data_IF_827102046948
#
_entry.id   IF_827102046948
#
_cell.length_a   1.000
_cell.length_b   1.000
_cell.length_c   1.000
_cell.angle_alpha   90.00
_cell.angle_beta   90.00
_cell.angle_gamma   90.00
#
_symmetry.space_group_name_H-M   'P 1'
#
loop_
_entity.id
_entity.type
_entity.pdbx_description
1 polymer ?
#
# COMPACT_ATOMS: atom_id res chain seq x y z
N UNK A 1 -21.91 18.62 -9.81
CA UNK A 1 -20.64 19.64 -9.56
C UNK A 1 -19.62 18.12 -9.30
N UNK A 2 -19.33 16.93 -8.64
CA UNK A 2 -18.68 16.05 -8.69
C UNK A 2 -17.64 15.50 -10.16
N UNK A 3 -18.43 15.97 -11.45
CA UNK A 3 -17.57 15.67 -12.28
C UNK A 3 -16.72 16.62 -12.49
N UNK A 4 -16.49 18.09 -12.30
CA UNK A 4 -15.83 19.17 -12.69
C UNK A 4 -14.55 18.94 -12.09
N UNK A 5 -14.40 18.37 -10.42
CA UNK A 5 -13.55 18.37 -9.42
C UNK A 5 -12.37 17.26 -10.21
N UNK A 6 -12.92 16.44 -10.87
CA UNK A 6 -12.19 15.50 -11.27
C UNK A 6 -11.19 15.57 -12.39
N UNK A 7 -11.76 16.70 -13.28
CA UNK A 7 -10.46 17.12 -14.55
C UNK A 7 -10.23 17.77 -14.03
N UNK A 8 -9.53 18.90 -13.11
CA UNK A 8 -9.24 20.11 -13.31
C UNK A 8 -7.72 19.43 -12.04
N UNK A 9 -7.97 17.95 -11.58
CA UNK A 9 -6.96 18.00 -10.95
C UNK A 9 -5.38 16.81 -11.63
N UNK A 10 -6.12 16.39 -12.68
CA UNK A 10 -5.25 15.49 -13.46
C UNK A 10 -4.53 16.71 -14.79
N UNK A 11 -5.61 17.97 -14.88
CA UNK A 11 -4.98 18.95 -15.90
C UNK A 11 -3.43 20.19 -14.94
N UNK A 12 -3.77 20.18 -13.82
CA UNK A 12 -2.96 21.08 -13.15
C UNK A 12 -1.58 20.00 -13.13
N UNK A 13 -1.45 18.81 -12.83
CA UNK A 13 -0.23 17.71 -13.19
C UNK A 13 0.59 17.67 -13.82
N UNK A 14 -0.47 17.77 -14.98
CA UNK A 14 0.71 18.15 -16.82
C UNK A 14 1.58 19.40 -16.68
N UNK A 15 0.73 19.94 -16.32
CA UNK A 15 1.32 21.29 -16.54
C UNK A 15 2.57 22.05 -15.64
N UNK A 16 2.85 21.00 -14.39
CA UNK A 16 4.28 21.42 -13.67
C UNK A 16 5.13 20.92 -14.68
N UNK A 17 5.40 20.31 -15.84
CA UNK A 17 6.19 19.13 -16.28
C UNK A 17 7.02 19.90 -17.40
N UNK A 18 6.54 20.98 -17.43
CA UNK A 18 6.84 21.64 -19.05
C UNK A 18 8.43 22.13 -19.22
N UNK A 19 9.66 22.09 -17.80
CA UNK A 19 10.53 22.86 -18.30
C UNK A 19 11.69 22.07 -17.18
N UNK A 20 11.94 21.01 -17.29
CA UNK A 20 12.78 19.76 -16.32
C UNK A 20 14.20 19.50 -17.51
N UNK A 21 14.83 19.02 -17.04
CA UNK A 21 16.27 18.84 -17.79
C UNK A 21 16.13 17.10 -17.92
N UNK A 22 16.49 16.58 -18.59
CA UNK A 22 16.63 14.75 -19.11
C UNK A 22 16.92 14.39 -18.33
N UNK A 23 17.19 13.03 -17.51
CA UNK A 23 17.47 12.57 -16.45
C UNK A 23 18.35 10.90 -16.73
N UNK A 24 19.84 11.65 -16.58
CA UNK A 24 20.50 10.05 -16.38
C UNK A 24 20.25 9.81 -15.00
N UNK A 25 19.86 8.51 -14.48
CA UNK A 25 19.61 8.03 -13.53
C UNK A 25 20.97 8.02 -12.48
N UNK A 26 20.52 7.91 -10.95
CA UNK A 26 21.60 8.30 -10.02
C UNK A 26 22.21 6.75 -9.85
N UNK A 27 21.88 5.84 -10.02
CA UNK A 27 21.94 4.48 -9.56
C UNK A 27 21.66 3.64 -11.31
N UNK A 28 22.80 2.04 -11.35
CA UNK A 28 22.68 1.16 -11.66
C UNK A 28 22.79 -0.09 -10.93
N UNK A 29 21.63 -1.11 -12.00
CA UNK A 29 21.91 -2.20 -11.65
C UNK A 29 20.94 -2.79 -10.58
N UNK A 30 20.70 -3.90 -10.00
CA UNK A 30 20.15 -4.69 -8.91
C UNK A 30 20.38 -4.29 -7.67
N UNK A 31 19.07 -4.11 -6.77
CA UNK A 31 19.18 -3.70 -5.31
C UNK A 31 18.00 -4.47 -4.94
N UNK A 32 18.12 -5.21 -4.17
CA UNK A 32 17.43 -6.29 -3.34
C UNK A 32 17.25 -5.88 -1.88
N UNK A 33 16.00 -5.78 -1.69
CA UNK A 33 16.13 -5.00 -0.47
C UNK A 33 14.46 -5.99 0.88
N UNK A 34 15.32 -6.21 1.56
CA UNK A 34 13.82 -6.65 2.90
C UNK A 34 13.36 -5.04 3.70
N UNK A 35 12.68 -4.59 3.02
CA UNK A 35 12.35 -3.08 3.34
C UNK A 35 11.52 -3.42 4.63
N UNK A 36 10.92 -4.54 5.64
CA UNK A 36 10.21 -4.88 6.74
C UNK A 36 9.90 -6.15 6.60
N UNK A 37 10.29 -6.86 8.06
CA UNK A 37 10.23 -7.97 8.21
C UNK A 37 9.93 -7.35 10.04
N UNK A 38 8.49 -7.87 10.34
CA UNK A 38 8.31 -7.40 11.60
C UNK A 38 7.23 -7.84 11.94
N UNK A 39 7.19 -8.49 13.89
CA UNK A 39 6.14 -8.81 14.33
C UNK A 39 5.18 -7.79 15.31
N UNK A 40 3.94 -7.10 14.89
CA UNK A 40 3.68 -6.23 15.62
C UNK A 40 2.57 -6.87 16.93
N UNK A 41 2.57 -5.56 17.55
CA UNK A 41 1.63 -6.07 19.05
C UNK A 41 0.97 -5.03 18.69
N UNK A 42 -0.90 -5.01 18.31
CA UNK A 42 -1.92 -4.09 17.65
C UNK A 42 -3.22 -4.13 18.94
N UNK A 43 -3.77 -2.88 18.73
CA UNK A 43 -4.69 -3.09 19.30
C UNK A 43 -5.36 -1.71 17.74
N UNK A 44 -7.00 -2.75 17.76
CA UNK A 44 -7.64 -1.92 17.02
C UNK A 44 -9.16 -1.45 17.08
N UNK A 45 -9.40 -0.54 16.31
CA UNK A 45 -10.88 -0.10 16.68
C UNK A 45 -11.49 0.37 15.45
N UNK A 46 -12.66 -0.95 15.43
CA UNK A 46 -13.48 -0.74 14.16
C UNK A 46 -15.05 0.01 14.33
N UNK A 47 -14.95 1.23 13.47
CA UNK A 47 -16.18 1.98 14.00
C UNK A 47 -17.19 1.54 12.49
N UNK A 48 -18.09 1.16 12.66
CA UNK A 48 -19.18 1.10 11.85
C UNK A 48 -19.25 -1.11 10.82
N UNK A 49 -18.28 -1.86 11.76
CA UNK A 49 -18.22 -2.76 10.95
C UNK A 49 -19.41 -4.45 10.71
N UNK A 50 -19.33 -4.27 9.39
CA UNK A 50 -20.15 -5.35 8.67
C UNK A 50 -19.82 -6.23 7.81
N UNK A 51 -20.17 -7.21 7.68
CA UNK A 51 -19.91 -8.57 6.65
C UNK A 51 -20.31 -7.84 5.33
N UNK A 52 -20.96 -7.06 5.05
CA UNK A 52 -20.61 -6.55 4.03
C UNK A 52 -19.57 -6.04 3.03
N UNK A 53 -18.49 -5.81 4.07
CA UNK A 53 -17.25 -5.78 3.19
C UNK A 53 -16.46 -6.75 3.44
N UNK A 54 -15.59 -6.98 2.11
CA UNK A 54 -14.88 -8.03 1.87
C UNK A 54 -13.51 -7.86 2.46
N UNK A 55 -13.24 -7.02 3.11
CA UNK A 55 -11.73 -6.56 4.13
C UNK A 55 -11.68 -6.92 5.38
N UNK A 56 -10.71 -8.37 5.75
CA UNK A 56 -11.14 -8.41 6.90
C UNK A 56 -10.86 -7.60 8.26
N UNK A 57 -10.35 -6.35 7.65
CA UNK A 57 -10.15 -5.48 8.21
C UNK A 57 -11.63 -4.17 8.44
N UNK A 58 -12.20 -5.00 7.79
CA UNK A 58 -13.48 -4.12 8.62
C UNK A 58 -14.90 -4.91 8.63
N UNK A 59 -14.72 -6.29 8.95
CA UNK A 59 -15.44 -7.57 9.19
C UNK A 59 -15.18 -7.54 11.08
N UNK A 60 -14.45 -7.13 11.74
CA UNK A 60 -13.83 -8.00 13.18
C UNK A 60 -14.13 -6.70 13.89
N UNK A 61 -14.32 -6.95 14.98
CA UNK A 61 -14.40 -5.94 16.36
C UNK A 61 -13.33 -5.00 17.10
N UNK A 62 -13.58 -4.54 17.82
CA UNK A 62 -11.87 -4.15 18.59
C UNK A 62 -11.27 -5.06 19.18
N UNK A 63 -10.30 -4.83 19.01
CA UNK A 63 -9.45 -6.19 20.07
C UNK A 63 -7.55 -6.06 19.75
N UNK A 64 -7.47 -6.46 20.59
CA UNK A 64 -5.54 -7.03 20.62
C UNK A 64 -5.14 -8.17 20.10
N UNK A 65 -4.40 -7.81 19.34
CA UNK A 65 -3.90 -8.66 18.66
C UNK A 65 -2.36 -8.80 17.99
N UNK A 66 -1.67 -10.00 17.58
CA UNK A 66 -0.75 -10.35 17.39
C UNK A 66 -0.43 -10.38 15.36
N UNK A 67 0.50 -9.26 14.70
CA UNK A 67 0.42 -9.42 13.33
C UNK A 67 1.90 -9.54 13.24
N UNK A 68 2.26 -10.20 11.92
CA UNK A 68 3.46 -10.74 11.08
C UNK A 68 2.83 -9.49 9.74
N UNK A 69 3.55 -8.85 9.22
CA UNK A 69 4.31 -8.39 8.12
C UNK A 69 5.51 -8.43 7.58
N UNK A 70 5.42 -8.78 6.24
CA UNK A 70 6.27 -8.74 5.25
C UNK A 70 6.38 -7.84 4.03
N UNK A 71 7.52 -6.42 3.61
CA UNK A 71 7.60 -6.21 2.75
C UNK A 71 8.94 -6.94 1.77
N UNK A 72 9.25 -6.91 0.62
CA UNK A 72 10.65 -7.41 0.18
C UNK A 72 9.91 -6.47 -1.54
N UNK A 73 11.62 -5.86 -1.72
CA UNK A 73 11.18 -5.54 -3.05
C UNK A 73 13.24 -5.89 -3.75
N UNK A 74 12.45 -5.88 -4.95
CA UNK A 74 13.40 -6.35 -5.77
C UNK A 74 13.46 -5.72 -7.32
N UNK A 75 14.76 -4.79 -7.01
CA UNK A 75 14.52 -3.18 -8.13
C UNK A 75 15.85 -3.46 -8.88
N UNK A 76 15.52 -2.68 -10.12
CA UNK A 76 16.72 -3.19 -11.21
C UNK A 76 16.65 -1.32 -11.99
N UNK A 77 17.83 -0.73 -11.80
CA UNK A 77 17.99 0.56 -12.48
C UNK A 77 18.75 0.52 -13.39
N UNK A 78 18.21 0.97 -14.69
CA UNK A 78 19.00 1.41 -15.49
C UNK A 78 19.07 2.72 -15.96
N UNK A 79 19.68 3.57 -16.87
CA UNK A 79 19.68 5.17 -17.03
C UNK A 79 18.10 5.44 -17.67
N UNK A 80 17.80 4.58 -18.24
CA UNK A 80 16.00 5.71 -18.48
C UNK A 80 14.94 4.23 -17.77
N UNK A 81 15.23 3.01 -17.00
CA UNK A 81 13.94 2.39 -16.74
C UNK A 81 14.53 2.36 -15.32
N UNK A 82 13.17 2.51 -14.14
CA UNK A 82 13.56 1.97 -13.18
C UNK A 82 12.41 0.63 -12.90
N UNK A 83 12.52 -0.57 -12.82
CA UNK A 83 11.61 -1.17 -12.69
C UNK A 83 11.81 -2.11 -11.15
N UNK A 84 10.99 -1.86 -10.75
CA UNK A 84 10.48 -2.43 -9.15
C UNK A 84 9.47 -4.08 -9.26
N UNK A 85 9.90 -4.77 -8.30
CA UNK A 85 9.27 -5.53 -8.10
C UNK A 85 9.05 -5.81 -6.74
N UNK A 86 8.06 -6.13 -6.14
CA UNK A 86 7.49 -6.06 -4.49
C UNK A 86 6.85 -7.69 -4.33
N UNK A 87 7.09 -7.55 -3.11
CA UNK A 87 6.39 -8.80 -2.68
C UNK A 87 5.75 -8.51 -0.90
N UNK A 88 4.45 -8.50 -0.71
CA UNK A 88 4.27 -7.57 0.30
C UNK A 88 3.17 -8.75 0.77
N UNK A 89 3.25 -9.27 2.19
CA UNK A 89 2.64 -9.86 2.93
C UNK A 89 2.27 -9.12 4.37
N UNK A 90 1.06 -9.59 5.06
CA UNK A 90 0.45 -9.58 6.52
C UNK A 90 -0.50 -10.82 6.63
N UNK A 91 -0.51 -10.87 7.73
CA UNK A 91 -1.06 -11.90 8.54
C UNK A 91 -1.31 -12.05 10.19
N UNK A 92 -2.86 -11.73 10.44
CA UNK A 92 -2.68 -11.64 11.62
C UNK A 92 -4.18 -12.12 12.05
N UNK A 93 -4.10 -12.78 13.05
CA UNK A 93 -5.38 -13.75 14.08
C UNK A 93 -5.04 -13.46 15.69
N UNK A 94 -6.54 -13.30 16.36
CA UNK A 94 -6.90 -13.27 17.60
C UNK A 94 -7.35 -14.75 17.98
N UNK A 95 -7.26 -14.82 19.13
CA UNK A 95 -7.92 -16.55 19.71
C UNK A 95 -8.11 -15.80 20.71
N UNK A 96 -9.72 -15.91 21.21
CA UNK A 96 -10.48 -15.47 22.30
C UNK A 96 -10.68 -17.01 23.10
N UNK A 97 -10.57 -17.34 24.15
CA UNK A 97 -11.15 -18.63 24.60
C UNK A 97 -11.98 -18.17 25.96
N UNK A 98 -13.11 -17.95 25.74
CA UNK A 98 -13.79 -17.70 26.94
C UNK A 98 -13.65 -18.70 28.09
N UNK A 99 -14.27 -18.56 29.55
CA UNK A 99 -14.46 -19.86 29.88
C UNK A 99 -15.69 -20.54 29.74
N UNK A 100 -15.13 -21.73 29.17
CA UNK A 100 -16.66 -22.76 28.85
C UNK A 100 -17.44 -22.25 28.12
N UNK A 101 -16.55 -21.38 26.91
CA UNK A 101 -17.46 -21.69 25.53
C UNK A 101 -16.57 -21.74 24.44
N UNK A 102 -16.71 -22.18 23.12
CA UNK A 102 -15.61 -22.33 22.41
C UNK A 102 -14.52 -21.40 21.99
N UNK A 103 -13.75 -21.64 21.49
CA UNK A 103 -12.87 -20.57 20.81
C UNK A 103 -13.27 -19.80 19.90
N UNK A 104 -13.28 -18.71 20.17
CA UNK A 104 -13.77 -17.52 18.63
C UNK A 104 -12.11 -17.13 18.38
N UNK A 105 -12.41 -17.32 16.72
CA UNK A 105 -10.54 -16.79 16.15
C UNK A 105 -11.42 -16.04 15.04
N UNK A 106 -10.51 -14.77 15.75
CA UNK A 106 -11.15 -13.76 14.95
C UNK A 106 -9.93 -13.32 13.48
N UNK A 107 -10.08 -12.99 12.42
CA UNK A 107 -8.95 -13.19 11.29
C UNK A 107 -8.97 -11.21 11.61
N UNK A 108 -7.82 -10.65 11.94
CA UNK A 108 -7.51 -8.63 11.73
C UNK A 108 -6.94 -8.11 10.24
N UNK A 109 -6.08 -9.13 9.92
CA UNK A 109 -5.36 -9.39 8.41
C UNK A 109 -4.69 -10.24 7.84
N UNK A 110 -5.16 -10.20 6.50
CA UNK A 110 -4.51 -11.47 5.83
C UNK A 110 -4.75 -11.00 4.15
N UNK A 111 -3.48 -10.73 3.84
CA UNK A 111 -3.19 -9.84 2.28
C UNK A 111 -1.71 -10.37 1.67
N UNK A 112 -1.91 -11.00 0.70
CA UNK A 112 -0.66 -11.17 -0.05
C UNK A 112 -0.79 -10.23 -1.32
N UNK A 113 0.41 -9.95 -1.81
CA UNK A 113 0.37 -8.51 -2.84
C UNK A 113 1.72 -9.15 -3.60
N UNK A 114 1.30 -9.12 -4.79
CA UNK A 114 2.61 -9.35 -5.57
C UNK A 114 2.78 -8.49 -6.50
N UNK A 115 3.59 -7.43 -6.99
CA UNK A 115 3.05 -6.32 -7.84
C UNK A 115 5.02 -6.51 -8.67
N UNK A 116 4.56 -5.43 -10.04
CA UNK A 116 5.61 -5.09 -11.05
C UNK A 116 5.57 -3.99 -11.31
N UNK A 117 5.95 -3.21 -11.21
CA UNK A 117 6.31 -1.57 -12.09
C UNK A 117 7.54 -1.46 -12.69
N UNK A 118 6.74 -0.60 -14.01
CA UNK A 118 7.97 -0.44 -14.79
C UNK A 118 7.71 1.44 -14.89
N UNK A 119 8.89 1.79 -14.62
CA UNK A 119 9.03 3.30 -14.35
C UNK A 119 10.04 3.71 -15.31
N UNK A 120 9.52 4.92 -16.63
CA UNK A 120 10.50 5.20 -17.23
C UNK A 120 10.81 6.84 -16.79
N UNK A 121 12.13 7.48 -16.89
CA UNK A 121 12.77 8.59 -16.35
C UNK A 121 12.74 9.19 -17.16
N UNK A 122 11.86 10.23 -17.07
CA UNK A 122 11.94 11.83 -17.79
C UNK A 122 12.83 12.70 -17.30
N UNK A 123 12.36 13.27 -16.42
CA UNK A 123 13.02 14.45 -15.19
C UNK A 123 13.27 14.09 -14.32
N UNK A 124 14.45 14.88 -13.72
CA UNK A 124 15.73 14.64 -12.32
C UNK A 124 14.86 15.88 -11.94
N UNK A 125 14.86 16.43 -10.63
CA UNK A 125 14.67 17.54 -9.98
C UNK A 125 15.27 17.62 -8.72
N UNK A 126 16.48 18.37 -8.76
CA UNK A 126 17.33 18.43 -7.75
C UNK A 126 17.19 19.04 -6.35
N UNK A 127 16.28 20.58 -6.45
CA UNK A 127 16.28 21.68 -5.58
C UNK A 127 15.06 21.45 -4.51
N UNK A 128 14.19 20.60 -4.79
CA UNK A 128 12.83 20.64 -4.45
C UNK A 128 12.88 18.75 -3.33
N UNK A 129 12.32 19.27 -2.20
CA UNK A 129 11.94 18.47 -1.24
C UNK A 129 13.17 16.70 -1.31
N UNK A 130 14.83 17.48 -1.25
CA UNK A 130 15.89 16.51 -1.08
C UNK A 130 15.78 16.60 -2.62
N UNK A 131 15.31 16.25 -3.66
CA UNK A 131 15.58 16.13 -4.78
C UNK A 131 14.48 14.56 -5.56
N UNK A 132 14.27 14.45 -6.82
CA UNK A 132 13.70 13.25 -7.25
C UNK A 132 13.37 12.96 -8.36
N UNK A 133 12.77 11.45 -9.12
CA UNK A 133 12.94 11.28 -10.21
C UNK A 133 11.58 11.58 -10.59
N UNK A 134 10.76 11.55 -11.90
CA UNK A 134 10.00 11.52 -12.26
C UNK A 134 9.25 11.12 -13.71
N UNK A 135 8.36 10.16 -13.88
CA UNK A 135 7.87 9.91 -15.50
C UNK A 135 6.67 9.38 -15.28
N UNK A 136 6.45 8.87 -16.54
CA UNK A 136 5.06 7.69 -16.60
C UNK A 136 5.46 6.17 -15.85
N UNK A 137 4.63 5.56 -15.38
CA UNK A 137 4.76 4.37 -15.17
C UNK A 137 3.67 3.60 -15.38
N UNK A 138 3.90 1.87 -15.56
CA UNK A 138 2.49 0.97 -15.76
C UNK A 138 3.00 -0.06 -14.77
N UNK A 139 2.20 -0.38 -14.19
CA UNK A 139 2.10 -1.72 -13.46
C UNK A 139 0.79 -2.94 -13.07
N UNK A 140 1.76 -3.86 -13.01
CA UNK A 140 0.54 -5.14 -12.57
C UNK A 140 0.90 -5.67 -11.21
N UNK A 141 -0.12 -6.04 -10.53
CA UNK A 141 -0.11 -6.33 -9.26
C UNK A 141 -1.05 -7.59 -8.95
N UNK A 142 -1.29 -8.79 -8.41
CA UNK A 142 -1.46 -9.67 -7.86
C UNK A 142 -2.79 -9.82 -6.37
N UNK A 143 -2.83 -9.96 -5.84
CA UNK A 143 -3.79 -9.38 -4.53
C UNK A 143 -4.41 -11.09 -4.18
N UNK A 144 -4.16 -11.54 -2.75
CA UNK A 144 -4.89 -12.76 -2.97
C UNK A 144 -4.54 -12.76 -1.35
N UNK A 145 -4.51 -13.78 -0.29
CA UNK A 145 -5.07 -14.24 1.36
C UNK A 145 -3.82 -15.68 1.55
N UNK A 146 -3.50 -15.62 2.46
CA UNK A 146 -2.78 -16.69 2.63
C UNK A 146 -3.72 -17.81 2.95
N UNK A 147 -5.11 -17.74 3.52
CA UNK A 147 -6.47 -18.32 3.52
C UNK A 147 -7.69 -18.27 3.44
N UNK A 148 -8.22 -18.93 3.42
CA UNK A 148 -10.09 -18.63 3.10
C UNK A 148 -10.87 -18.28 4.34
N UNK A 149 -10.78 -17.17 4.89
CA UNK A 149 -11.79 -17.11 6.36
C UNK A 149 -12.85 -16.68 6.32
N UNK A 150 -13.51 -17.69 7.69
CA UNK A 150 -15.12 -17.15 7.86
C UNK A 150 -16.11 -17.82 6.61
N UNK A 151 -15.62 -18.70 5.63
CA UNK A 151 -16.49 -19.23 4.71
C UNK A 151 -16.69 -18.81 3.48
N UNK A 152 -15.34 -17.09 3.09
CA UNK A 152 -15.17 -16.62 2.18
C UNK A 152 -14.35 -17.34 1.40
N UNK A 153 -14.74 -17.32 0.03
CA UNK A 153 -13.47 -17.54 -1.08
C UNK A 153 -12.44 -16.86 -0.82
N UNK A 154 -11.51 -17.43 -0.97
CA UNK A 154 -9.97 -16.92 -1.35
C UNK A 154 -9.75 -15.79 -2.42
N UNK A 155 -9.51 -14.46 -2.21
CA UNK A 155 -9.81 -13.06 -3.01
C UNK A 155 -8.21 -13.44 -3.89
N UNK A 156 -8.68 -13.34 -5.01
CA UNK A 156 -8.07 -13.30 -6.29
C UNK A 156 -8.24 -12.10 -6.86
N UNK A 157 -7.31 -11.01 -7.11
CA UNK A 157 -7.82 -9.75 -7.64
C UNK A 157 -6.79 -9.57 -8.45
N UNK A 158 -6.51 -9.27 -9.74
CA UNK A 158 -5.34 -8.88 -10.56
C UNK A 158 -5.46 -7.21 -11.10
N UNK A 159 -4.87 -6.24 -10.73
CA UNK A 159 -4.67 -5.06 -10.84
C UNK A 159 -3.53 -4.69 -11.82
N UNK A 160 -4.33 -3.61 -12.92
CA UNK A 160 -3.16 -2.81 -13.67
C UNK A 160 -3.43 -1.45 -13.66
N UNK A 161 -2.03 -1.10 -13.64
CA UNK A 161 -2.25 0.87 -13.15
C UNK A 161 -1.14 1.00 -14.32
N UNK A 162 -1.62 2.44 -14.36
CA UNK A 162 -0.91 3.29 -15.37
C UNK A 162 -1.20 5.29 -15.08
N UNK A 163 0.06 5.79 -15.20
CA UNK A 163 -0.20 6.72 -14.81
C UNK A 163 1.58 7.85 -14.60
N UNK A 164 1.14 8.50 -13.87
CA UNK A 164 2.65 9.56 -13.79
C UNK A 164 3.04 9.34 -11.83
N UNK A 165 4.39 9.19 -12.15
CA UNK A 165 5.12 8.85 -10.63
C UNK A 165 6.54 10.02 -10.44
N UNK A 166 6.46 10.44 -9.13
CA UNK A 166 7.85 11.13 -8.62
C UNK A 166 8.31 10.02 -8.19
N UNK A 167 9.92 9.27 -7.44
CA UNK A 167 10.38 8.39 -6.94
C UNK A 167 11.37 9.08 -6.74
N UNK A 168 12.29 8.37 -6.07
CA UNK A 168 13.63 7.94 -5.50
C UNK A 168 14.63 9.26 -5.13
N UNK A 169 13.11 10.10 -4.55
CA UNK A 169 13.70 11.09 -3.70
C UNK A 169 14.42 11.10 -2.44
N UNK A 170 15.27 12.16 -1.58
CA UNK A 170 15.62 11.86 -0.61
C UNK A 170 14.53 11.62 0.62
N UNK A 171 13.54 12.03 0.75
CA UNK A 171 12.64 12.11 1.81
C UNK A 171 10.81 11.51 1.26
N UNK A 172 10.78 12.01 -0.43
CA UNK A 172 9.76 11.63 -1.25
C UNK A 172 10.08 10.54 -1.60
N UNK A 173 10.19 8.94 -1.01
CA UNK A 173 9.86 7.89 -1.92
C UNK A 173 9.00 7.44 -2.89
N UNK A 174 8.12 8.14 -2.79
CA UNK A 174 7.36 8.03 -4.35
C UNK A 174 5.74 8.26 -3.88
N UNK A 175 5.47 9.46 -4.93
CA UNK A 175 4.45 10.50 -5.05
C UNK A 175 3.62 9.61 -6.87
N UNK A 176 2.16 9.18 -6.61
CA UNK A 176 1.85 8.65 -7.78
C UNK A 176 0.16 9.13 -8.15
N UNK A 177 0.26 9.34 -9.53
CA UNK A 177 -1.62 9.41 -9.78
C UNK A 177 -1.72 8.36 -10.66
N UNK A 178 -2.29 7.21 -10.89
CA UNK A 178 -2.64 6.76 -11.86
C UNK A 178 -3.94 5.96 -11.84
N UNK A 179 -4.58 5.59 -13.57
CA UNK A 179 -5.81 4.79 -13.61
C UNK A 179 -5.65 3.40 -13.22
N UNK A 180 -6.77 2.52 -12.77
CA UNK A 180 -6.48 1.51 -12.30
C UNK A 180 -7.67 0.61 -13.49
N UNK A 181 -7.18 -0.77 -13.46
CA UNK A 181 -8.23 -1.16 -13.94
C UNK A 181 -7.86 -3.33 -12.92
N UNK A 182 -8.86 -3.29 -12.32
CA UNK A 182 -8.53 -4.37 -11.96
C UNK A 182 -9.94 -5.32 -12.26
N UNK A 183 -9.33 -6.88 -11.56
CA UNK A 183 -10.57 -8.00 -12.81
C UNK A 183 -10.42 -9.29 -10.93
N UNK A 184 -11.33 -9.04 -10.73
CA UNK A 184 -11.77 -9.89 -9.72
C UNK A 184 -12.21 -11.13 -9.87
N UNK A 185 -11.37 -12.56 -9.54
CA UNK A 185 -11.92 -13.54 -10.00
C UNK A 185 -12.06 -14.99 -8.74
N UNK A 186 -12.39 -13.55 -7.58
CA UNK A 186 -12.94 -14.27 -6.17
C UNK A 186 -14.61 -15.03 -6.34
N UNK A 187 -15.22 -14.14 -6.86
CA UNK A 187 -16.15 -15.13 -7.24
C UNK A 187 -17.01 -14.65 -8.76
N UNK A 188 -18.11 -16.02 -8.35
CA UNK A 188 -19.06 -15.78 -10.07
C UNK A 188 -20.55 -15.63 -10.32
N UNK A 189 -20.81 -14.60 -11.30
CA UNK A 189 -19.62 -13.99 -12.00
C UNK A 189 -18.66 -13.21 -11.77
N UNK A 190 -17.29 -13.38 -12.33
CA UNK A 190 -15.91 -12.54 -12.06
C UNK A 190 -16.74 -10.88 -12.20
N UNK A 191 -15.70 -10.22 -11.45
CA UNK A 191 -16.13 -8.63 -12.11
C UNK A 191 -15.03 -8.02 -12.80
N UNK A 192 -15.04 -6.71 -13.20
CA UNK A 192 -14.05 -5.60 -13.77
C UNK A 192 -14.25 -4.59 -13.35
N UNK A 193 -13.85 -3.59 -12.70
CA UNK A 193 -13.45 -2.61 -12.25
C UNK A 193 -12.58 -1.65 -12.42
N UNK A 194 -12.76 -0.06 -13.07
CA UNK A 194 -12.09 0.86 -13.21
C UNK A 194 -12.21 1.96 -11.66
N UNK A 195 -11.16 2.14 -11.42
CA UNK A 195 -10.67 3.07 -10.66
C UNK A 195 -9.73 4.49 -10.76
N UNK A 196 -9.22 5.52 -9.90
CA UNK A 196 -8.71 6.16 -10.13
C UNK A 196 -7.45 6.08 -9.04
N UNK A 197 -6.64 6.18 -8.51
CA UNK A 197 -5.61 5.99 -6.84
C UNK A 197 -4.54 7.25 -7.03
N UNK A 198 -4.40 7.25 -5.88
CA UNK A 198 -3.46 8.17 -5.43
C UNK A 198 -2.67 7.74 -4.67
N UNK A 199 -1.41 7.86 -4.38
CA UNK A 199 -0.43 7.52 -3.45
C UNK A 199 0.52 7.98 -2.94
N UNK A 200 0.92 8.15 -1.56
CA UNK A 200 2.45 8.61 -1.58
C UNK A 200 3.33 7.45 -0.19
N UNK A 201 4.74 7.72 -0.24
CA UNK A 201 5.34 7.20 0.49
C UNK A 201 6.61 8.29 0.94
N UNK A 202 6.44 8.55 2.52
CA UNK A 202 8.12 9.65 2.57
C UNK A 202 8.46 8.58 3.15
N UNK A 203 10.08 8.77 3.47
CA UNK A 203 10.69 8.53 4.71
C UNK A 203 11.85 9.15 4.75
N UNK A 204 12.04 9.20 6.22
CA UNK A 204 12.99 10.41 6.60
C UNK A 204 13.94 10.21 7.90
N UNK A 205 15.37 9.80 8.26
CA UNK A 205 15.54 10.05 9.36
C UNK A 205 15.78 11.45 10.08
N UNK A 206 15.12 11.42 11.06
CA UNK A 206 14.23 12.41 12.10
C UNK A 206 16.05 12.59 13.04
N UNK A 207 16.65 11.51 13.50
CA UNK A 207 18.09 11.58 13.98
C UNK A 207 18.48 10.38 13.77
N UNK A 208 19.97 10.24 14.62
CA UNK A 208 20.62 8.93 14.21
C UNK A 208 19.85 7.75 15.04
N UNK A 209 19.67 6.87 14.51
CA UNK A 209 18.88 5.89 14.69
C UNK A 209 17.50 6.09 14.85
N UNK A 210 16.81 6.80 14.24
CA UNK A 210 15.28 7.07 14.74
C UNK A 210 14.84 7.23 12.66
N UNK A 211 13.89 6.47 12.54
CA UNK A 211 13.34 6.85 11.31
C UNK A 211 12.17 6.40 11.02
N UNK A 212 11.37 7.79 10.60
CA UNK A 212 10.20 8.08 9.94
C UNK A 212 9.65 7.52 9.36
N UNK A 213 8.75 6.71 8.71
CA UNK A 213 8.07 6.15 7.44
C UNK A 213 6.75 6.26 7.58
N UNK A 214 6.52 7.24 6.40
CA UNK A 214 4.29 7.07 6.35
C UNK A 214 4.52 7.18 4.81
N UNK A 215 3.21 5.92 4.76
CA UNK A 215 2.24 6.05 3.05
C UNK A 215 1.02 6.24 3.40
N UNK A 216 0.47 6.46 2.65
CA UNK A 216 -0.88 6.06 2.08
C UNK A 216 -1.08 6.02 0.70
N UNK A 217 -2.32 5.88 0.59
CA UNK A 217 -3.15 5.73 -0.99
C UNK A 217 -5.01 5.84 -0.41
N UNK A 218 -5.22 6.54 -1.71
CA UNK A 218 -6.54 6.66 -1.87
C UNK A 218 -7.06 6.26 -3.41
N UNK A 219 -7.78 5.25 -3.48
CA UNK A 219 -8.87 4.71 -4.20
C UNK A 219 -10.18 5.32 -4.23
N UNK A 220 -10.38 5.84 -5.73
CA UNK A 220 -12.03 5.69 -6.46
C UNK A 220 -12.31 5.14 -7.21
N UNK A 221 -13.17 4.33 -6.83
CA UNK A 221 -14.31 3.42 -7.66
C UNK A 221 -14.89 4.30 -8.99
N UNK A 222 -14.41 4.08 -10.02
CA UNK A 222 -15.12 4.43 -11.24
C UNK A 222 -16.89 3.63 -11.58
N UNK A 223 -16.20 2.87 -12.13
CA UNK A 223 -17.57 1.82 -12.45
C UNK A 223 -17.06 -0.15 -12.55
N UNK A 224 -18.11 -0.82 -12.67
CA UNK A 224 -18.36 -1.91 -11.91
C UNK A 224 -18.77 -2.85 -13.30
N UNK A 225 -18.10 -3.82 -13.93
CA UNK A 225 -19.08 -4.90 -14.80
C UNK A 225 -19.81 -5.75 -14.24
N UNK A 226 -20.14 -5.79 -13.27
CA UNK A 226 -21.22 -6.30 -12.08
C UNK A 226 -21.34 -5.80 -10.54
N UNK A 227 -22.40 -5.80 -10.55
CA UNK A 227 -22.64 -5.04 -9.16
C UNK A 227 -22.83 -5.96 -8.31
N UNK A 228 -22.20 -5.65 -7.18
CA UNK A 228 -22.21 -6.28 -5.65
C UNK A 228 -22.21 -5.72 -4.31
N UNK A 229 -22.80 -6.24 -3.31
CA UNK A 229 -23.05 -5.82 -2.23
C UNK A 229 -21.86 -5.14 -1.57
N UNK A 230 -20.68 -5.93 -2.00
CA UNK A 230 -19.20 -5.29 -1.50
C UNK A 230 -18.67 -4.40 -2.16
N UNK A 231 -19.16 -4.36 -3.33
CA UNK A 231 -18.40 -3.43 -4.20
C UNK A 231 -18.26 -2.10 -3.32
N UNK A 232 -17.15 -1.19 -3.45
CA UNK A 232 -16.33 0.18 -2.98
C UNK A 232 -17.11 1.35 -3.84
N UNK A 233 -17.11 2.67 -3.02
CA UNK A 233 -17.05 3.67 -3.88
C UNK A 233 -15.60 4.03 -3.79
N UNK A 234 -15.14 4.13 -2.34
CA UNK A 234 -13.96 4.63 -2.45
C UNK A 234 -12.70 3.63 -1.10
N UNK A 235 -11.89 3.52 -1.06
CA UNK A 235 -10.70 3.28 -0.25
C UNK A 235 -9.80 4.14 0.15
N UNK A 236 -9.22 4.41 1.14
CA UNK A 236 -7.98 4.49 2.01
C UNK A 236 -7.28 3.42 2.91
N UNK A 237 -5.98 3.79 2.51
CA UNK A 237 -5.17 3.19 3.57
C UNK A 237 -4.13 4.47 3.87
N UNK A 238 -3.79 4.09 5.15
CA UNK A 238 -2.34 5.27 5.50
C UNK A 238 -1.79 4.24 6.62
N UNK A 239 -0.20 4.16 6.84
CA UNK A 239 0.15 3.58 7.75
C UNK A 239 1.46 5.06 8.15
N UNK A 240 1.19 5.34 9.15
CA UNK A 240 3.04 6.15 10.47
C UNK A 240 3.37 5.21 10.96
N UNK A 241 5.06 5.46 11.11
CA UNK A 241 5.74 4.40 12.53
C UNK A 241 6.39 5.37 11.91
N UNK A 242 7.47 5.06 13.53
CA UNK A 242 8.70 5.59 13.72
C UNK A 242 9.67 4.18 14.59
N UNK A 243 10.97 3.78 13.64
CA UNK A 243 11.61 2.70 13.89
C UNK A 243 12.88 3.38 14.58
N UNK A 244 12.82 2.84 15.82
CA UNK A 244 13.54 3.28 16.54
C UNK A 244 14.76 2.28 16.52
N UNK A 245 16.07 2.22 16.04
CA UNK A 245 16.98 1.57 15.89
C UNK A 245 17.46 0.86 17.12
N UNK A 246 17.64 -0.44 17.39
CA UNK A 246 17.72 -1.09 18.98
C UNK A 246 19.62 -1.65 18.27
N UNK A 247 19.56 -2.58 17.54
CA UNK A 247 21.17 -3.39 17.15
C UNK A 247 21.05 -3.65 16.01
N UNK A 248 21.89 -2.97 15.06
CA UNK A 248 22.57 -3.40 13.29
C UNK A 248 21.22 -2.90 12.90
N UNK A 249 20.36 -4.19 12.40
CA UNK A 249 18.90 -4.34 11.35
C UNK A 249 17.72 -3.98 12.37
N UNK A 250 17.98 -3.89 12.97
CA UNK A 250 16.62 -4.47 14.28
C UNK A 250 16.46 -2.97 14.35
N UNK A 251 14.78 -2.48 14.55
CA UNK A 251 13.98 -1.68 15.56
C UNK A 251 13.27 -1.77 15.71
N UNK A 252 12.31 -1.24 16.70
CA UNK A 252 11.31 -1.19 17.71
C UNK A 252 10.55 0.59 17.75
N UNK A 253 9.40 0.17 17.76
CA UNK A 253 8.71 1.56 17.48
C UNK A 253 6.96 1.56 17.14
N UNK A 254 6.15 2.72 17.41
CA UNK A 254 4.88 2.93 17.47
C UNK A 254 4.60 3.08 16.24
N UNK A 255 3.38 2.65 15.80
CA UNK A 255 3.11 2.88 14.29
C UNK A 255 1.43 2.82 14.90
N UNK A 256 1.00 3.62 13.66
CA UNK A 256 -0.37 3.68 13.30
C UNK A 256 -1.04 3.15 11.85
N UNK A 257 -1.61 2.66 11.78
CA UNK A 257 -2.39 2.35 10.42
C UNK A 257 -4.04 2.07 10.52
N UNK A 258 -4.47 3.06 9.28
CA UNK A 258 -5.49 3.66 9.26
C UNK A 258 -6.04 3.12 8.33
N UNK A 259 -7.03 2.54 8.12
CA UNK A 259 -7.99 1.77 6.65
C UNK A 259 -9.42 2.43 6.80
N UNK A 260 -10.21 2.75 5.53
CA UNK A 260 -11.49 3.30 5.55
C UNK A 260 -11.90 3.05 4.24
N UNK A 261 -12.78 2.18 3.98
CA UNK A 261 -13.71 2.33 3.13
C UNK A 261 -15.30 2.23 2.91
N UNK A 262 -15.61 2.92 1.79
CA UNK A 262 -17.10 3.43 1.87
C UNK A 262 -17.71 2.40 0.65
N UNK A 263 -19.29 1.49 1.34
CA UNK A 263 -19.92 0.80 0.25
C UNK A 263 -20.53 1.34 -0.77
N UNK A 264 -20.61 1.10 -1.89
CA UNK A 264 -21.72 2.11 -2.80
C UNK A 264 -23.09 2.00 -2.78
N UNK A 265 -23.53 0.90 -2.56
CA UNK A 265 -24.92 0.86 -2.11
C UNK A 265 -25.54 1.04 -0.84
N UNK A 266 -25.10 1.03 -0.26
CA UNK A 266 -25.38 0.94 1.04
C UNK A 266 -25.10 2.60 1.51
N UNK A 267 -24.24 3.75 1.17
CA UNK A 267 -23.45 4.22 1.71
C UNK A 267 -23.18 4.52 3.00
N UNK A 268 -22.71 3.59 3.36
CA UNK A 268 -21.73 3.36 4.60
C UNK A 268 -20.37 3.40 4.67
N UNK A 269 -19.88 4.00 5.51
CA UNK A 269 -18.14 4.36 5.73
C UNK A 269 -17.90 3.39 7.14
N UNK A 270 -17.45 2.62 6.74
CA UNK A 270 -16.48 1.83 7.70
C UNK A 270 -15.09 2.24 7.84
N UNK A 271 -14.18 2.37 9.40
CA UNK A 271 -12.58 3.13 9.04
C UNK A 271 -12.27 1.26 10.38
N UNK A 272 -11.02 1.50 10.11
CA UNK A 272 -10.35 0.94 11.36
C UNK A 272 -9.00 1.47 11.58
N UNK A 273 -8.91 1.71 12.68
CA UNK A 273 -7.42 1.98 13.39
C UNK A 273 -6.85 0.77 14.12
N UNK A 274 -5.68 0.68 13.95
CA UNK A 274 -4.31 -0.41 14.24
C UNK A 274 -3.07 1.20 15.04
N UNK A 275 -3.32 0.61 15.78
CA UNK A 275 -2.24 1.03 16.84
C UNK A 275 -1.23 -0.22 17.70
N UNK A 276 -0.39 -0.01 17.45
CA UNK A 276 0.71 -1.00 18.41
C UNK A 276 1.83 -0.51 18.45
N UNK A 277 3.25 -1.62 18.42
CA UNK A 277 4.55 -1.34 18.62
C UNK A 277 4.76 -2.33 17.34
N UNK A 278 5.89 -2.14 16.47
CA UNK A 278 6.36 -3.08 15.83
C UNK A 278 8.04 -3.05 16.24
N UNK A 279 8.37 -4.62 16.36
CA UNK A 279 9.30 -5.33 16.24
C UNK A 279 9.76 -5.62 14.37
N UNK A 280 10.82 -4.89 14.52
CA UNK A 280 11.33 -5.26 13.17
C UNK A 280 12.71 -4.95 12.47
N UNK A 281 12.76 -5.36 11.38
CA UNK A 281 14.02 -5.87 10.49
C UNK A 281 13.75 -5.77 9.61
N UNK A 282 14.89 -4.67 8.95
CA UNK A 282 15.01 -4.60 7.59
C UNK A 282 16.81 -4.30 6.79
N UNK A 283 16.78 -4.77 5.29
CA UNK A 283 18.18 -4.98 5.36
C UNK A 283 18.26 -4.59 3.75
N UNK A 284 19.23 -4.96 3.17
CA UNK A 284 19.60 -4.70 1.71
C UNK A 284 20.51 -6.13 1.54
N UNK A 285 20.28 -6.92 0.58
CA UNK A 285 20.88 -7.82 0.36
C UNK A 285 21.92 -7.84 -0.71
N UNK A 286 21.50 -6.94 -1.39
CA UNK A 286 22.50 -6.26 -2.88
C UNK A 286 22.15 -4.72 -3.35
N UNK A 287 23.01 -3.75 -3.02
CA UNK A 287 22.70 -2.60 -3.30
C UNK A 287 22.92 -2.21 -4.59
N UNK A 288 22.05 -1.37 -5.59
CA UNK A 288 22.59 -0.62 -6.87
C UNK A 288 23.80 -0.10 -6.73
N UNK A 289 24.19 0.05 -7.83
CA UNK A 289 25.70 1.08 -7.92
C UNK A 289 25.43 2.46 -8.04
N UNK A 290 26.01 3.77 -7.43
CA UNK A 290 25.78 4.84 -7.41
C UNK A 290 26.68 4.85 -8.68
N UNK A 291 26.24 5.83 -9.43
CA UNK A 291 26.49 6.17 -10.95
C UNK A 291 27.31 8.20 -10.90
#
# INVERSE_FOLDING_TARGET
MKNIIRFSLSAVIFMLFANFAYSDGTKSGWELELKQLSLNITSTEVHNSSDTFTSSRLTTDSQTLIQGKLDFAANYFASKLFWSNTLFGEYGKTYLRPAGEEEIVTENANKVLLATDLTYRLWKIEDFLGGFEAGPFASIGYETQFDASNGQKLKKVVRGKAGGKLFEGKYLKQLYAAYVVEADYTYDPESTNTAFEAGFRIETDIREGVKFVCWSYYRDYMTYSEERISDLDYEVEAEARLDIKLWNNLAVGPFVNYYCAAAQRYNRVADNWYTGISLSYSTFFKKAKEL
#
